data_IF_532737336138
#
_entry.id   IF_532737336138
#
_cell.length_a   1.000
_cell.length_b   1.000
_cell.length_c   1.000
_cell.angle_alpha   90.00
_cell.angle_beta   90.00
_cell.angle_gamma   90.00
#
_symmetry.space_group_name_H-M   'P 1'
#
loop_
_entity.id
_entity.type
_entity.pdbx_description
1 polymer ?
#
# COMPACT_ATOMS: atom_id res chain seq x y z
N UNK A 1 -27.58 -17.69 5.53
CA UNK A 1 -26.28 -18.41 5.25
C UNK A 1 -25.65 -17.33 3.22
N UNK A 2 -25.44 -16.11 3.93
CA UNK A 2 -25.45 -15.16 2.51
C UNK A 2 -23.84 -15.46 2.23
N UNK A 3 -23.92 -15.85 0.91
CA UNK A 3 -22.57 -16.37 0.12
C UNK A 3 -21.89 -14.73 0.22
N UNK A 4 -20.88 -14.39 0.93
CA UNK A 4 -19.83 -13.58 0.76
C UNK A 4 -19.25 -13.42 -0.50
N UNK A 5 -19.45 -12.59 -1.64
CA UNK A 5 -19.19 -12.51 -2.85
C UNK A 5 -17.43 -12.11 -2.61
N UNK A 6 -16.57 -12.33 -2.32
CA UNK A 6 -15.13 -12.26 -2.31
C UNK A 6 -14.62 -11.94 -3.85
N UNK A 7 -15.05 -10.64 -3.70
CA UNK A 7 -14.43 -9.55 -5.11
C UNK A 7 -12.79 -10.08 -5.30
N UNK A 8 -12.45 -10.97 -6.81
CA UNK A 8 -10.76 -11.36 -6.60
C UNK A 8 -9.89 -10.15 -6.57
N UNK A 9 -9.20 -10.39 -5.38
CA UNK A 9 -7.98 -9.25 -5.28
C UNK A 9 -7.61 -8.92 -6.92
N UNK A 10 -7.30 -7.30 -6.93
CA UNK A 10 -7.03 -7.02 -8.41
C UNK A 10 -5.00 -7.59 -8.38
N UNK A 11 -4.95 -8.88 -9.41
CA UNK A 11 -3.39 -9.48 -9.39
C UNK A 11 -2.08 -8.67 -10.13
N UNK A 12 -1.32 -8.53 -9.89
CA UNK A 12 -0.74 -7.50 -10.47
C UNK A 12 0.37 -8.10 -11.58
N UNK A 13 0.14 -7.67 -12.82
CA UNK A 13 0.09 -8.51 -13.98
C UNK A 13 1.37 -7.54 -14.51
N UNK A 14 2.01 -8.47 -15.88
CA UNK A 14 3.19 -8.08 -16.19
C UNK A 14 2.23 -7.09 -17.26
N UNK A 15 0.92 -7.21 -17.77
CA UNK A 15 0.53 -6.70 -19.13
C UNK A 15 0.80 -5.28 -19.23
N UNK A 16 0.81 -4.75 -17.91
CA UNK A 16 0.56 -3.38 -18.50
C UNK A 16 2.22 -2.53 -18.44
N UNK A 17 3.05 -3.16 -17.88
CA UNK A 17 4.79 -3.14 -18.59
C UNK A 17 5.20 -3.39 -19.76
N UNK A 18 4.47 -4.73 -20.23
CA UNK A 18 4.92 -4.94 -21.78
C UNK A 18 4.05 -4.30 -22.53
N UNK A 19 3.20 -3.22 -22.45
CA UNK A 19 2.45 -2.73 -22.91
C UNK A 19 3.11 -1.29 -22.71
N UNK A 20 4.29 -0.51 -21.61
CA UNK A 20 4.21 0.66 -21.72
C UNK A 20 5.11 1.19 -22.80
N UNK A 21 4.93 2.47 -22.91
CA UNK A 21 5.51 3.23 -24.10
C UNK A 21 7.03 3.22 -23.98
N UNK A 22 7.58 3.84 -25.12
CA UNK A 22 8.87 4.10 -25.20
C UNK A 22 9.80 4.74 -24.11
N UNK A 23 8.88 5.98 -23.90
CA UNK A 23 9.21 6.80 -23.09
C UNK A 23 9.38 6.29 -21.46
N UNK A 24 8.33 5.30 -21.25
CA UNK A 24 8.23 4.86 -19.74
C UNK A 24 9.73 3.86 -19.56
N UNK A 25 9.83 3.19 -20.47
CA UNK A 25 11.10 2.56 -20.94
C UNK A 25 11.97 3.34 -20.34
N UNK A 26 12.82 4.53 -21.28
CA UNK A 26 13.77 5.34 -21.13
C UNK A 26 13.59 6.07 -19.46
N UNK A 27 12.29 6.77 -19.26
CA UNK A 27 12.30 6.93 -17.51
C UNK A 27 12.88 6.16 -16.59
N UNK A 28 12.25 4.44 -17.19
CA UNK A 28 13.12 3.50 -16.12
C UNK A 28 14.44 3.82 -15.98
N UNK A 29 15.42 3.55 -17.37
CA UNK A 29 17.03 3.73 -17.48
C UNK A 29 17.22 5.17 -16.93
N UNK A 30 16.69 6.04 -16.83
CA UNK A 30 17.18 7.60 -16.23
C UNK A 30 16.86 7.73 -14.90
N UNK A 31 16.01 6.62 -13.98
CA UNK A 31 15.93 6.03 -12.92
C UNK A 31 16.93 5.37 -12.23
N UNK A 32 17.56 4.38 -12.78
CA UNK A 32 18.33 3.80 -12.98
C UNK A 32 20.05 4.48 -13.18
N UNK A 33 19.88 5.15 -13.81
CA UNK A 33 21.30 6.56 -13.57
C UNK A 33 21.40 6.88 -13.06
N UNK A 34 20.49 7.49 -12.55
CA UNK A 34 19.92 8.47 -11.11
C UNK A 34 20.52 7.41 -9.82
N UNK A 35 20.02 6.04 -9.97
CA UNK A 35 20.54 5.56 -8.72
C UNK A 35 21.57 5.13 -8.51
N UNK A 36 22.24 4.45 -9.51
CA UNK A 36 23.76 4.56 -9.71
C UNK A 36 24.87 5.75 -9.92
N UNK A 37 24.55 6.92 -9.90
CA UNK A 37 25.35 7.88 -9.65
C UNK A 37 25.33 8.55 -7.92
N UNK A 38 23.98 8.45 -7.76
CA UNK A 38 23.55 8.20 -6.15
C UNK A 38 24.41 6.91 -5.57
N UNK A 39 24.58 6.00 -5.55
CA UNK A 39 24.92 4.62 -5.22
C UNK A 39 26.88 4.94 -4.92
N UNK A 40 27.07 5.55 -6.07
CA UNK A 40 28.39 5.49 -6.41
C UNK A 40 29.16 6.62 -5.45
N UNK A 41 28.41 7.99 -5.55
CA UNK A 41 28.68 9.46 -4.93
C UNK A 41 28.42 8.71 -3.20
N UNK A 42 27.66 8.29 -2.99
CA UNK A 42 27.10 7.81 -1.29
C UNK A 42 27.62 6.81 -0.65
N UNK A 43 28.61 5.73 -1.39
CA UNK A 43 29.01 4.73 -1.22
C UNK A 43 29.97 4.58 -0.01
N UNK A 44 30.66 5.37 0.16
CA UNK A 44 31.96 5.58 1.27
C UNK A 44 30.93 6.05 2.47
N UNK A 45 30.58 6.70 2.59
CA UNK A 45 29.65 7.48 3.84
C UNK A 45 28.37 6.31 4.49
N UNK A 46 27.76 5.91 3.25
CA UNK A 46 26.77 5.05 4.29
C UNK A 46 26.41 3.48 4.34
N UNK A 47 27.55 2.88 4.23
CA UNK A 47 27.75 1.38 3.97
C UNK A 47 26.33 0.36 5.44
N UNK A 48 26.81 1.10 6.19
CA UNK A 48 26.28 1.17 7.31
C UNK A 48 25.01 0.86 7.67
N UNK A 49 24.00 2.29 7.20
CA UNK A 49 23.19 2.71 7.22
C UNK A 49 21.59 1.50 6.39
N UNK A 50 20.49 1.67 7.06
CA UNK A 50 19.71 0.87 6.90
C UNK A 50 18.90 1.11 5.17
N UNK A 51 19.00 2.58 4.83
CA UNK A 51 18.29 3.15 3.56
C UNK A 51 19.69 2.70 2.82
N UNK A 52 20.67 2.63 2.98
CA UNK A 52 21.78 2.02 2.22
C UNK A 52 21.28 0.70 1.16
N UNK A 53 21.42 -0.33 2.21
CA UNK A 53 20.65 -1.28 1.88
C UNK A 53 19.15 -1.22 0.89
N UNK A 54 18.72 -0.81 1.22
CA UNK A 54 17.36 -0.38 0.96
C UNK A 54 17.81 0.10 -0.52
N UNK A 55 18.60 1.16 -1.00
CA UNK A 55 19.02 2.13 -2.09
C UNK A 55 19.46 0.36 -2.96
N UNK A 56 20.42 -0.30 -2.76
CA UNK A 56 21.59 -1.02 -3.22
C UNK A 56 20.48 -2.06 -3.75
N UNK A 57 19.15 -2.79 -2.87
CA UNK A 57 18.35 -3.87 -3.33
C UNK A 57 17.51 -3.02 -4.31
N UNK A 58 16.81 -2.06 -4.07
CA UNK A 58 15.89 -1.30 -5.13
C UNK A 58 16.95 -1.14 -6.30
N UNK A 59 18.07 -0.13 -6.65
CA UNK A 59 18.78 -0.39 -8.07
C UNK A 59 18.81 -1.89 -8.14
N UNK A 60 19.12 -2.51 -7.66
CA UNK A 60 19.50 -4.38 -7.95
C UNK A 60 18.85 -4.73 -8.84
N UNK A 61 17.30 -4.28 -7.99
CA UNK A 61 15.82 -4.87 -8.69
C UNK A 61 15.36 -4.56 -10.15
N UNK A 62 15.90 -2.80 -9.90
CA UNK A 62 15.61 -1.94 -11.52
C UNK A 62 16.51 -2.76 -12.62
N UNK A 63 18.05 -3.23 -12.34
CA UNK A 63 18.75 -3.53 -13.49
C UNK A 63 17.79 -4.95 -13.73
N UNK A 64 17.89 -5.74 -12.62
CA UNK A 64 17.05 -7.41 -13.37
C UNK A 64 15.65 -7.30 -13.93
N UNK A 65 15.08 -6.06 -13.76
CA UNK A 65 13.67 -5.86 -14.10
C UNK A 65 14.05 -5.35 -15.91
N UNK A 66 14.97 -4.82 -15.72
CA UNK A 66 15.64 -3.77 -17.23
C UNK A 66 16.43 -5.04 -18.01
N UNK A 67 16.74 -6.03 -17.39
CA UNK A 67 17.21 -7.14 -18.01
C UNK A 67 16.63 -8.01 -18.84
N UNK A 68 15.23 -8.58 -17.86
CA UNK A 68 14.16 -9.25 -17.91
C UNK A 68 13.57 -8.60 -19.50
N UNK A 69 13.26 -7.30 -19.42
CA UNK A 69 12.15 -6.58 -19.89
C UNK A 69 12.89 -6.45 -21.54
N UNK A 70 14.23 -6.38 -21.76
CA UNK A 70 14.94 -5.76 -22.82
C UNK A 70 15.96 -7.42 -23.45
N UNK A 71 16.51 -8.43 -22.64
CA UNK A 71 17.37 -9.24 -23.07
C UNK A 71 16.52 -10.39 -22.63
N UNK A 72 15.39 -10.88 -21.97
CA UNK A 72 14.85 -12.16 -21.80
C UNK A 72 14.14 -12.82 -23.17
N UNK A 73 14.32 -14.07 -23.29
CA UNK A 73 13.77 -15.02 -24.02
C UNK A 73 12.03 -14.46 -24.23
N UNK A 74 11.57 -14.07 -25.39
CA UNK A 74 9.92 -13.36 -25.65
C UNK A 74 9.25 -14.46 -25.04
N UNK A 75 8.92 -15.47 -24.70
CA UNK A 75 8.09 -16.77 -24.22
C UNK A 75 7.85 -17.11 -23.62
N UNK A 76 9.48 -16.39 -22.17
CA UNK A 76 9.50 -16.16 -20.67
C UNK A 76 9.29 -15.01 -19.73
N UNK A 77 9.74 -14.13 -21.27
CA UNK A 77 9.79 -12.45 -20.51
C UNK A 77 8.59 -12.06 -19.79
N UNK A 78 7.54 -12.00 -20.24
CA UNK A 78 5.95 -12.16 -19.53
C UNK A 78 6.16 -12.81 -18.17
N UNK A 79 6.46 -14.08 -17.99
CA UNK A 79 6.33 -14.54 -16.64
C UNK A 79 7.18 -14.34 -15.57
N UNK A 80 8.35 -13.70 -16.43
CA UNK A 80 9.85 -13.67 -15.43
C UNK A 80 9.40 -11.96 -14.85
N UNK A 81 9.17 -11.12 -15.45
CA UNK A 81 8.78 -9.65 -14.97
C UNK A 81 7.06 -10.66 -13.84
N UNK A 82 6.67 -10.38 -14.32
CA UNK A 82 5.29 -10.91 -13.53
C UNK A 82 6.02 -11.42 -12.35
N UNK A 83 6.66 -12.24 -11.80
CA UNK A 83 6.47 -13.19 -10.91
C UNK A 83 8.09 -12.10 -10.18
N UNK A 84 8.86 -11.54 -11.03
CA UNK A 84 9.33 -10.17 -9.92
C UNK A 84 8.53 -9.06 -9.38
N UNK A 85 7.10 -8.73 -10.40
CA UNK A 85 6.40 -7.65 -9.83
C UNK A 85 5.67 -8.05 -8.37
N UNK A 86 5.18 -9.63 -8.43
CA UNK A 86 5.43 -10.39 -7.52
C UNK A 86 5.87 -10.24 -6.05
N UNK A 87 7.15 -10.29 -6.13
CA UNK A 87 8.10 -10.25 -5.33
C UNK A 87 8.17 -9.02 -4.79
N UNK A 88 7.92 -7.70 -5.65
CA UNK A 88 8.21 -6.38 -5.16
C UNK A 88 7.06 -6.05 -3.78
N UNK A 89 5.62 -6.45 -4.57
CA UNK A 89 4.42 -5.93 -4.13
C UNK A 89 4.67 -6.72 -2.71
N UNK A 90 4.79 -8.05 -2.33
CA UNK A 90 5.25 -8.67 -1.27
C UNK A 90 5.93 -8.53 -0.13
N UNK A 91 6.78 -7.31 -0.18
CA UNK A 91 7.35 -6.42 0.52
C UNK A 91 8.48 -5.71 0.11
N UNK A 92 9.36 -5.43 -0.69
CA UNK A 92 10.16 -5.21 -0.93
C UNK A 92 10.01 -3.61 -1.58
N UNK A 93 8.62 -3.61 -2.39
CA UNK A 93 8.33 -2.04 -2.35
C UNK A 93 7.98 -1.36 -0.70
N UNK A 94 7.39 -1.85 0.13
CA UNK A 94 6.94 -1.57 1.39
C UNK A 94 8.22 -1.03 2.49
N UNK A 95 9.45 -2.14 1.95
CA UNK A 95 10.28 -1.85 2.71
C UNK A 95 10.91 -0.46 1.99
N UNK A 96 11.56 -0.54 0.76
CA UNK A 96 12.37 0.62 0.60
C UNK A 96 11.59 1.86 1.10
N UNK A 97 10.48 1.89 0.71
CA UNK A 97 9.67 2.75 0.91
C UNK A 97 9.99 3.56 2.62
N UNK A 98 9.85 2.46 3.23
CA UNK A 98 9.64 2.80 4.99
C UNK A 98 11.38 2.97 5.10
N UNK A 99 12.31 2.41 4.47
CA UNK A 99 13.72 2.93 5.00
C UNK A 99 14.02 3.62 4.51
N UNK A 100 13.72 4.57 3.15
CA UNK A 100 13.71 6.16 2.77
C UNK A 100 12.83 6.86 3.43
N UNK A 101 11.52 6.99 3.89
CA UNK A 101 10.48 7.98 4.53
C UNK A 101 11.61 7.96 6.38
N UNK A 102 11.94 7.21 6.75
CA UNK A 102 13.00 7.25 7.94
C UNK A 102 14.13 7.92 7.53
N UNK A 103 14.82 7.89 5.97
CA UNK A 103 15.64 9.31 5.87
C UNK A 103 15.42 10.46 5.47
N UNK A 104 13.62 10.85 5.34
CA UNK A 104 13.50 11.63 5.46
C UNK A 104 13.58 12.26 6.33
N UNK A 105 12.72 11.26 7.60
CA UNK A 105 12.79 11.89 9.30
C UNK A 105 13.55 12.42 9.71
N UNK A 106 15.06 11.77 9.72
CA UNK A 106 16.24 12.35 10.22
C UNK A 106 16.51 13.06 9.84
N UNK A 107 16.43 14.15 8.89
CA UNK A 107 16.19 15.05 8.37
C UNK A 107 17.61 16.09 7.69
N UNK A 108 18.93 15.45 7.87
CA UNK A 108 20.16 16.00 7.33
C UNK A 108 20.74 15.32 6.29
N UNK A 109 19.43 14.47 5.40
CA UNK A 109 19.43 13.59 4.10
C UNK A 109 18.44 13.71 3.60
N UNK A 110 17.30 14.43 3.74
CA UNK A 110 15.64 14.90 4.00
C UNK A 110 15.71 14.37 2.07
N UNK A 111 16.23 15.57 1.38
CA UNK A 111 16.21 15.89 0.51
C UNK A 111 16.39 14.54 -0.75
N UNK A 112 17.56 13.88 -0.19
CA UNK A 112 17.89 12.68 -0.60
C UNK A 112 16.66 11.60 -0.62
N UNK A 113 16.06 11.15 0.66
CA UNK A 113 15.15 10.81 0.78
C UNK A 113 13.77 10.97 0.06
N UNK A 114 13.30 12.13 -0.19
CA UNK A 114 12.39 12.57 -1.48
C UNK A 114 12.63 11.89 -2.54
N UNK A 115 13.99 12.36 -3.45
CA UNK A 115 14.14 11.98 -4.62
C UNK A 115 14.23 10.05 -4.59
N UNK A 116 14.57 9.21 -3.53
CA UNK A 116 14.60 8.12 -3.47
C UNK A 116 12.99 7.37 -3.32
N UNK A 117 12.12 8.28 -2.74
CA UNK A 117 10.74 8.06 -2.48
C UNK A 117 10.07 8.25 -3.78
N UNK A 118 10.08 9.55 -4.38
CA UNK A 118 9.96 9.82 -5.66
C UNK A 118 9.95 8.78 -6.99
N UNK A 119 11.37 8.31 -6.72
CA UNK A 119 11.97 7.20 -7.33
C UNK A 119 11.17 6.08 -7.73
N UNK A 120 10.96 5.83 -6.01
CA UNK A 120 10.47 4.42 -6.18
C UNK A 120 8.52 4.49 -6.59
N UNK A 121 8.08 5.57 -6.01
CA UNK A 121 6.65 5.67 -6.66
C UNK A 121 6.34 6.28 -8.38
N UNK A 122 7.19 6.66 -8.83
CA UNK A 122 7.77 6.67 -10.27
C UNK A 122 7.70 5.39 -11.00
N UNK A 123 8.76 4.59 -10.31
CA UNK A 123 8.88 2.33 -10.75
C UNK A 123 7.33 2.20 -10.78
N UNK A 124 6.87 2.04 -9.60
CA UNK A 124 5.04 1.85 -9.20
C UNK A 124 4.33 1.99 -10.14
N UNK A 125 4.46 3.48 -10.29
CA UNK A 125 3.38 3.83 -11.32
C UNK A 125 3.71 3.05 -13.15
N UNK A 126 5.05 3.42 -13.00
CA UNK A 126 5.16 2.33 -14.60
C UNK A 126 4.77 1.25 -14.74
N UNK A 127 5.01 0.38 -13.91
CA UNK A 127 4.90 -1.04 -13.55
C UNK A 127 3.45 -1.61 -13.95
N UNK A 128 2.56 -0.51 -13.07
CA UNK A 128 1.41 -0.87 -12.50
C UNK A 128 0.83 -1.07 -11.20
N UNK A 129 2.33 -1.29 -10.73
CA UNK A 129 1.50 -1.43 -9.04
C UNK A 129 1.19 -0.68 -8.83
N UNK A 130 1.08 0.75 -8.86
CA UNK A 130 0.41 2.26 -8.62
C UNK A 130 -0.89 1.83 -8.87
N UNK A 131 -1.67 1.56 -10.05
CA UNK A 131 -3.17 1.74 -10.34
C UNK A 131 -3.45 0.28 -9.54
N UNK A 132 -2.71 -0.56 -9.48
CA UNK A 132 -3.95 -1.58 -8.58
C UNK A 132 -3.59 -1.88 -7.33
N UNK A 133 -2.92 -0.61 -6.21
CA UNK A 133 -2.84 -0.35 -5.12
C UNK A 133 -4.27 1.20 -5.56
N UNK A 134 -4.58 1.42 -6.25
CA UNK A 134 -5.70 2.62 -6.28
C UNK A 134 -6.77 1.79 -6.39
N UNK A 135 -7.07 0.68 -7.49
CA UNK A 135 -8.14 -0.08 -7.54
C UNK A 135 -8.21 -0.93 -6.47
N UNK A 136 -7.88 -1.40 -5.61
CA UNK A 136 -7.97 -1.84 -4.07
C UNK A 136 -8.23 -0.81 -2.82
N UNK A 137 -7.27 0.00 -3.38
CA UNK A 137 -8.04 1.23 -1.95
C UNK A 137 -9.67 1.52 -2.55
N UNK A 138 -9.77 1.96 -3.53
CA UNK A 138 -11.30 2.48 -4.31
C UNK A 138 -12.17 1.14 -3.55
N UNK A 139 -11.85 0.18 -3.96
CA UNK A 139 -12.64 -1.37 -3.60
C UNK A 139 -12.74 -1.00 -1.65
N UNK A 140 -11.85 -1.09 -1.39
CA UNK A 140 -11.82 -1.02 0.12
C UNK A 140 -12.98 0.01 0.33
N UNK A 141 -12.60 1.55 0.38
CA UNK A 141 -13.31 2.57 0.36
C UNK A 141 -14.83 2.54 0.39
N UNK A 142 -14.92 1.95 -0.69
CA UNK A 142 -16.56 1.52 -1.35
C UNK A 142 -17.03 0.69 -0.40
N UNK A 143 -16.01 -0.42 0.22
CA UNK A 143 -16.70 -1.85 1.24
C UNK A 143 -17.06 -0.72 1.95
N UNK A 144 -16.61 0.03 3.01
CA UNK A 144 -16.80 0.78 3.73
C UNK A 144 -17.72 1.85 4.51
N UNK A 145 -17.81 2.49 2.85
CA UNK A 145 -18.87 3.28 2.41
C UNK A 145 -20.39 2.42 2.47
N UNK A 146 -20.09 1.51 1.73
CA UNK A 146 -21.40 0.18 1.79
C UNK A 146 -21.91 -0.34 2.95
N UNK A 147 -20.96 -0.64 4.07
CA UNK A 147 -21.12 -0.79 5.64
C UNK A 147 -21.59 0.17 6.06
N UNK A 148 -21.01 1.31 6.32
CA UNK A 148 -21.62 2.25 6.74
C UNK A 148 -23.36 2.94 6.43
N UNK A 149 -23.74 2.66 5.31
CA UNK A 149 -24.91 2.50 4.83
C UNK A 149 -25.70 1.29 5.24
N UNK A 150 -25.70 0.16 5.48
CA UNK A 150 -25.97 -0.87 5.79
C UNK A 150 -26.44 -0.67 7.46
N UNK A 151 -25.06 -0.16 8.13
CA UNK A 151 -25.72 0.05 9.60
C UNK A 151 -26.40 1.65 9.67
N UNK A 152 -26.51 2.37 9.30
CA UNK A 152 -27.38 3.48 8.81
C UNK A 152 -28.85 3.00 8.51
N UNK A 153 -28.96 2.11 7.75
CA UNK A 153 -30.12 1.42 7.04
C UNK A 153 -30.87 0.62 8.74
N UNK A 154 -29.77 -0.06 8.88
CA UNK A 154 -30.31 -0.73 10.62
C UNK A 154 -30.64 0.19 11.69
N UNK A 155 -30.07 1.26 11.55
CA UNK A 155 -30.18 2.53 13.04
C UNK A 155 -31.96 2.90 12.65
N UNK A 156 -32.18 3.18 11.21
CA UNK A 156 -33.48 3.72 10.82
C UNK A 156 -34.93 2.62 11.33
N UNK A 157 -34.33 1.44 10.67
CA UNK A 157 -35.10 0.35 11.13
C UNK A 157 -35.13 -0.37 12.23
N UNK A 158 -34.41 0.20 13.23
CA UNK A 158 -34.53 -0.06 14.54
C UNK A 158 -35.31 1.17 15.26
N UNK A 159 -35.61 2.19 14.94
CA UNK A 159 -36.18 3.16 15.24
C UNK A 159 -37.68 3.32 15.31
N UNK A 160 -37.84 2.34 14.14
CA UNK A 160 -39.52 1.94 13.92
C UNK A 160 -40.23 0.50 14.72
N UNK A 161 -39.01 -0.34 15.15
CA UNK A 161 -39.59 -1.35 15.71
C UNK A 161 -39.78 -0.73 17.46
N UNK A 162 -39.22 0.56 17.94
CA UNK A 162 -39.12 1.09 19.21
C UNK A 162 -40.81 1.90 19.37
N UNK A 163 -41.98 1.65 19.08
CA UNK A 163 -42.83 2.44 18.86
C UNK A 163 -44.34 1.80 19.89
N UNK A 164 -43.43 0.59 21.24
CA UNK A 164 -44.28 -0.45 21.88
C UNK A 164 -44.00 -1.00 22.90
N UNK A 165 -42.61 -0.38 23.37
CA UNK A 165 -42.07 -0.78 24.92
C UNK A 165 -42.19 -0.10 25.58
N UNK A 166 -43.15 0.59 26.63
CA UNK A 166 -42.78 1.30 27.85
C UNK A 166 -42.30 0.28 29.19
N UNK A 167 -40.66 1.15 28.79
CA UNK A 167 -40.29 0.35 29.75
C UNK A 167 -40.29 0.84 31.26
N UNK A 168 -41.09 0.26 32.60
CA UNK A 168 -41.43 0.40 33.38
C UNK A 168 -40.32 0.67 34.59
N UNK A 169 -39.98 2.31 34.76
CA UNK A 169 -39.14 3.37 35.83
C UNK A 169 -39.68 2.48 37.14
N UNK A 170 -38.87 1.54 38.25
CA UNK A 170 -39.33 1.00 39.14
C UNK A 170 -39.50 2.07 40.17
N UNK A 171 -40.21 2.30 40.94
CA UNK A 171 -40.13 3.22 41.97
C UNK A 171 -39.11 2.70 43.05
N UNK A 172 -38.63 3.45 44.10
CA UNK A 172 -37.79 3.24 44.80
C UNK A 172 -38.31 3.68 46.27
N UNK A 173 -38.57 2.49 47.11
CA UNK A 173 -38.88 2.80 48.64
C UNK A 173 -37.81 2.91 50.06
N UNK A 174 -38.21 4.07 50.37
CA UNK A 174 -37.32 3.91 51.08
C UNK A 174 -37.91 3.18 52.31
N UNK A 175 -36.63 3.51 53.32
CA UNK A 175 -36.95 2.06 54.78
C UNK A 175 -37.33 3.53 55.96
N UNK A 176 -38.25 3.05 56.37
CA UNK A 176 -38.15 4.08 58.03
C UNK A 176 -37.23 3.30 58.89
N UNK A 177 -36.46 4.37 59.36
CA UNK A 177 -35.31 3.85 60.67
C UNK A 177 -36.32 4.17 61.83
N UNK A 178 -36.22 3.10 62.43
CA UNK A 178 -36.35 2.79 64.00
C UNK A 178 -35.68 3.53 64.93
N UNK A 179 -36.09 4.63 65.12
CA UNK A 179 -35.34 5.32 66.37
C UNK A 179 -35.26 4.43 67.70
N UNK A 180 -33.81 3.79 68.34
CA UNK A 180 -34.12 3.13 69.21
C UNK A 180 -33.21 4.05 70.18
N UNK A 181 -33.87 4.44 71.74
CA UNK A 181 -33.46 5.11 72.48
C UNK A 181 -32.06 4.48 73.50
#
# INVERSE_FOLDING_TARGET
MASSTTAPTPVITATTLMKASPHDIAQLHDIHTLLNNIFARNRNQHQRSTWWKGLHGFRKQITLLLQDLLHGPAKEREGKVEARLRFWDRGAVHTWYYQFSQLVAVGPFAMLGLVMMASVARVCRITGITAVYEEIASSDVQGVLSASDELALADEFSGALDEGEEWDEGVVVAREEEDDE
#
